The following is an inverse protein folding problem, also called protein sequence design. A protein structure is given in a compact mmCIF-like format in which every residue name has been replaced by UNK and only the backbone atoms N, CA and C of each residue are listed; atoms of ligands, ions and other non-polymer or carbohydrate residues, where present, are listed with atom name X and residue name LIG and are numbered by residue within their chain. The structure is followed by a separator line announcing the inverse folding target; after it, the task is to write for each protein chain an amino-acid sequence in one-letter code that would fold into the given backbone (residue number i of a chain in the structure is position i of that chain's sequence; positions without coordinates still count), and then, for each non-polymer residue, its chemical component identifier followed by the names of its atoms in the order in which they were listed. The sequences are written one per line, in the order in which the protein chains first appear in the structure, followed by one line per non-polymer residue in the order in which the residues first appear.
data_IF_878734991663
#
_entry.id   IF_878734991663
#
_cell.length_a   1.000
_cell.length_b   1.000
_cell.length_c   1.000
_cell.angle_alpha   90.00
_cell.angle_beta   90.00
_cell.angle_gamma   90.00
#
_symmetry.space_group_name_H-M   'P 1'
#
loop_
_entity.id
_entity.type
_entity.pdbx_description
1 polymer ?
#
# COMPACT_ATOMS: atom_id res chain seq x y z
N UNK A 1 -7.41 23.53 26.30
CA UNK A 1 -7.49 24.12 25.08
C UNK A 1 -8.93 23.04 24.43
N UNK A 2 -9.44 23.62 23.42
CA UNK A 2 -10.94 23.36 22.90
C UNK A 2 -10.68 22.48 21.82
N UNK A 3 -10.68 21.08 21.70
CA UNK A 3 -10.42 20.40 20.57
C UNK A 3 -11.76 20.21 19.92
N UNK A 4 -10.91 20.87 18.31
CA UNK A 4 -11.84 21.71 16.65
C UNK A 4 -11.33 20.06 16.13
N UNK A 5 -12.32 19.48 15.11
CA UNK A 5 -12.36 18.39 14.71
C UNK A 5 -13.24 18.54 13.43
N UNK A 6 -12.26 18.08 12.56
CA UNK A 6 -12.85 17.60 11.08
C UNK A 6 -13.56 16.25 10.94
N UNK A 7 -14.28 16.06 10.30
CA UNK A 7 -14.84 14.68 10.62
C UNK A 7 -14.81 13.31 11.69
N UNK A 8 -14.76 14.26 12.52
CA UNK A 8 -14.77 13.38 14.06
C UNK A 8 -13.16 13.12 14.32
N UNK A 9 -12.31 13.78 13.66
CA UNK A 9 -10.88 13.68 13.67
C UNK A 9 -9.91 15.00 14.18
N UNK A 10 -8.95 14.89 15.00
CA UNK A 10 -8.73 15.72 15.82
C UNK A 10 -7.51 16.80 14.79
N UNK A 11 -7.61 18.12 14.58
CA UNK A 11 -7.36 19.05 14.23
C UNK A 11 -5.82 19.55 14.95
N UNK A 12 -5.20 19.97 14.24
CA UNK A 12 -4.19 21.56 15.03
C UNK A 12 -3.72 22.09 13.79
N UNK A 13 -2.86 22.76 14.02
CA UNK A 13 -2.16 24.05 12.75
C UNK A 13 -0.84 24.08 12.48
N UNK A 14 -0.26 24.14 11.54
CA UNK A 14 0.75 24.61 11.14
C UNK A 14 1.48 25.43 11.78
N UNK A 15 0.97 26.10 12.69
CA UNK A 15 1.33 27.05 13.77
C UNK A 15 2.11 26.11 15.19
N UNK A 16 0.72 25.24 15.51
CA UNK A 16 1.56 24.23 16.57
C UNK A 16 2.26 23.81 16.69
N UNK A 17 2.24 23.09 15.28
CA UNK A 17 3.43 22.12 14.60
C UNK A 17 4.73 22.85 15.31
N UNK A 18 4.72 23.82 14.26
CA UNK A 18 5.96 24.49 14.16
C UNK A 18 6.61 24.69 15.76
N UNK A 19 5.77 24.75 16.84
CA UNK A 19 6.12 25.40 17.98
C UNK A 19 6.38 23.50 18.74
N UNK A 20 6.06 23.24 18.50
CA UNK A 20 5.59 21.56 19.47
C UNK A 20 5.20 20.53 18.50
N UNK A 21 5.96 20.23 17.58
CA UNK A 21 5.67 19.11 16.96
C UNK A 21 5.77 17.70 17.61
N UNK A 22 6.43 17.83 18.91
CA UNK A 22 5.97 16.22 19.81
C UNK A 22 4.62 16.41 20.29
N UNK A 23 3.86 17.16 20.48
CA UNK A 23 3.16 17.28 21.28
C UNK A 23 1.48 16.73 20.00
N UNK A 24 1.94 16.83 18.91
CA UNK A 24 0.65 16.60 18.02
C UNK A 24 1.32 15.04 17.94
N UNK A 25 2.20 14.85 17.94
CA UNK A 25 2.34 13.04 18.04
C UNK A 25 2.19 12.38 18.86
N UNK A 26 1.89 12.75 20.43
CA UNK A 26 1.61 12.55 21.60
C UNK A 26 0.24 12.69 21.86
N UNK A 27 -0.37 13.53 20.87
CA UNK A 27 -2.19 13.80 20.91
C UNK A 27 -2.52 12.09 19.85
N UNK A 28 -2.19 12.34 18.70
CA UNK A 28 -2.59 11.21 17.79
C UNK A 28 -2.51 9.50 18.09
N UNK A 29 -1.33 9.54 19.57
CA UNK A 29 -1.14 8.52 19.75
C UNK A 29 -2.16 8.32 20.90
N UNK A 30 -2.45 8.84 22.06
CA UNK A 30 -3.29 8.83 22.78
C UNK A 30 -4.92 8.81 22.38
N UNK A 31 -5.21 9.73 21.18
CA UNK A 31 -6.44 9.57 20.54
C UNK A 31 -7.01 8.79 19.31
N UNK A 32 -5.29 7.35 19.18
CA UNK A 32 -5.04 6.24 18.52
C UNK A 32 -5.75 6.44 16.85
N UNK A 33 -5.69 7.94 16.46
CA UNK A 33 -6.33 8.43 15.29
C UNK A 33 -5.15 9.73 14.74
N UNK A 34 -5.25 9.87 13.27
CA UNK A 34 -4.16 11.04 12.79
C UNK A 34 -4.70 12.42 12.97
N UNK A 35 -4.07 13.32 13.06
CA UNK A 35 -4.34 14.31 13.37
C UNK A 35 -4.14 15.11 12.37
N UNK A 36 -4.88 16.01 11.56
CA UNK A 36 -4.98 16.84 10.70
C UNK A 36 -4.12 18.18 10.63
N UNK A 37 -3.56 18.57 10.01
CA UNK A 37 -2.73 19.62 9.86
C UNK A 37 -3.40 20.94 9.31
N UNK A 38 -3.77 21.75 9.76
CA UNK A 38 -4.56 22.67 8.42
C UNK A 38 -3.28 23.86 8.66
N UNK A 39 -2.97 24.12 7.51
CA UNK A 39 -2.52 25.85 6.87
C UNK A 39 -3.66 27.15 6.33
N UNK A 40 -3.61 27.40 7.21
CA UNK A 40 -5.13 28.59 7.77
C UNK A 40 -6.37 27.67 7.06
N UNK A 41 -7.30 27.76 6.61
CA UNK A 41 -8.54 26.79 6.36
C UNK A 41 -8.23 25.45 5.64
N UNK A 42 -7.01 24.59 4.70
CA UNK A 42 -6.96 24.06 4.15
C UNK A 42 -6.13 23.24 5.02
N UNK A 43 -6.25 21.78 4.72
CA UNK A 43 -5.86 20.69 5.13
C UNK A 43 -4.35 20.67 4.61
N UNK A 44 -3.31 21.09 5.36
CA UNK A 44 -1.91 20.73 4.73
C UNK A 44 -1.62 19.21 4.43
N UNK A 45 -2.05 18.46 5.43
CA UNK A 45 -1.59 17.00 5.34
C UNK A 45 -2.18 16.20 7.17
N UNK A 46 -1.41 15.21 7.23
CA UNK A 46 -2.07 14.25 8.64
C UNK A 46 -0.48 13.81 9.69
N UNK A 47 -0.71 14.28 10.61
CA UNK A 47 0.86 13.75 11.53
C UNK A 47 -0.05 12.26 12.33
N UNK A 48 0.74 11.47 12.15
CA UNK A 48 0.28 10.33 12.88
C UNK A 48 1.96 10.01 13.57
N UNK A 49 1.67 9.25 14.72
CA UNK A 49 3.22 8.52 15.39
C UNK A 49 3.95 7.39 14.58
N UNK A 50 5.06 7.06 14.71
CA UNK A 50 5.70 6.06 13.93
C UNK A 50 5.19 5.01 14.51
N UNK A 51 4.61 4.59 15.38
CA UNK A 51 3.78 3.24 15.86
C UNK A 51 2.71 2.70 14.96
N UNK A 52 1.97 4.08 14.65
CA UNK A 52 0.52 3.95 14.02
C UNK A 52 1.39 3.88 12.70
N UNK A 53 2.11 4.93 11.70
CA UNK A 53 2.54 4.29 10.80
C UNK A 53 2.63 3.04 10.43
N UNK A 54 3.65 2.21 11.30
CA UNK A 54 4.42 0.94 11.09
C UNK A 54 3.27 -0.23 11.46
N UNK A 55 2.41 0.58 11.84
CA UNK A 55 0.91 -0.53 11.99
C UNK A 55 0.00 -0.23 11.40
N UNK A 56 -0.30 0.69 10.33
CA UNK A 56 -1.00 0.78 8.95
C UNK A 56 -0.08 0.15 7.87
N UNK A 57 1.22 -0.32 8.00
CA UNK A 57 1.56 -0.72 7.01
C UNK A 57 1.26 -2.38 7.12
N UNK A 58 2.04 -2.69 8.41
CA UNK A 58 1.61 -4.21 8.72
C UNK A 58 0.33 -4.34 8.53
N UNK A 59 -0.35 -3.58 8.47
CA UNK A 59 -2.54 -4.09 8.29
C UNK A 59 -2.54 -4.34 6.69
N UNK A 60 -1.69 -3.32 6.30
CA UNK A 60 -1.82 -3.62 4.55
C UNK A 60 -1.25 -4.71 3.98
N UNK A 61 -0.10 -5.29 4.88
CA UNK A 61 0.29 -6.34 4.43
C UNK A 61 -0.78 -7.67 4.70
N UNK A 62 -1.07 -7.53 5.85
CA UNK A 62 -2.00 -8.51 6.11
C UNK A 62 -3.07 -8.27 5.26
N UNK A 63 -4.13 -7.68 4.75
CA UNK A 63 -4.70 -7.28 3.86
C UNK A 63 -4.48 -7.68 2.48
N UNK A 64 -3.59 -7.70 2.14
CA UNK A 64 -3.33 -7.93 0.80
C UNK A 64 -2.86 -9.74 0.82
N UNK A 65 -2.36 -10.45 1.87
CA UNK A 65 -2.14 -11.52 2.12
C UNK A 65 -3.43 -12.12 2.19
N UNK A 66 -4.50 -11.66 3.10
CA UNK A 66 -5.77 -12.31 2.63
C UNK A 66 -6.67 -12.48 1.78
N UNK A 67 -6.32 -11.19 0.58
CA UNK A 67 -6.58 -11.14 -0.41
C UNK A 67 -6.09 -11.83 -1.86
N UNK A 68 -5.10 -12.46 -1.40
CA UNK A 68 -4.46 -13.59 -2.15
C UNK A 68 -4.88 -14.69 -1.56
N UNK A 69 -5.05 -15.02 -0.58
CA UNK A 69 -5.25 -16.34 0.10
C UNK A 69 -7.21 -17.19 -0.70
N UNK A 70 -7.88 -15.49 -0.86
CA UNK A 70 -9.39 -15.72 -1.13
C UNK A 70 -9.36 -16.00 -2.45
N UNK A 71 -8.53 -15.34 -3.20
CA UNK A 71 -8.48 -15.53 -4.59
C UNK A 71 -7.53 -16.49 -4.96
N UNK A 72 -6.74 -17.03 -4.19
CA UNK A 72 -5.96 -18.93 -4.08
C UNK A 72 -7.41 -19.59 -4.42
N UNK A 73 -8.18 -19.43 -2.63
CA UNK A 73 -9.16 -20.24 -2.94
C UNK A 73 -10.22 -20.49 -3.49
N UNK A 74 -10.98 -19.28 -4.19
CA UNK A 74 -11.50 -18.96 -5.26
C UNK A 74 -11.09 -20.10 -6.77
N UNK A 75 -9.88 -19.94 -6.67
CA UNK A 75 -8.84 -20.34 -7.79
C UNK A 75 -9.27 -22.32 -7.64
N UNK A 76 -8.66 -22.56 -6.42
CA UNK A 76 -8.66 -23.85 -6.40
C UNK A 76 -10.59 -24.43 -6.41
N UNK A 77 -11.46 -23.78 -6.01
CA UNK A 77 -12.66 -24.33 -5.78
C UNK A 77 -13.28 -24.21 -7.28
N UNK A 78 -12.81 -23.25 -8.16
CA UNK A 78 -13.17 -23.19 -9.86
C UNK A 78 -12.40 -24.56 -10.57
N UNK A 79 -11.31 -24.91 -9.78
CA UNK A 79 -10.78 -26.46 -10.81
C UNK A 79 -10.88 -27.68 -9.94
N UNK A 80 -11.67 -27.50 -8.73
CA UNK A 80 -12.01 -28.76 -7.87
C UNK A 80 -13.87 -28.86 -8.59
N UNK A 81 -14.71 -27.63 -9.31
CA UNK A 81 -15.92 -27.66 -10.09
C UNK A 81 -15.63 -27.86 -11.59
N UNK A 82 -15.21 -26.89 -12.26
CA UNK A 82 -15.22 -26.87 -13.45
C UNK A 82 -14.12 -28.40 -14.06
N UNK A 83 -14.61 -28.77 -15.56
CA UNK A 83 -13.90 -30.10 -15.80
C UNK A 83 -12.46 -29.77 -16.59
N UNK A 84 -12.66 -28.03 -16.80
CA UNK A 84 -11.60 -27.46 -17.57
C UNK A 84 -11.19 -26.00 -16.90
N UNK A 85 -9.77 -26.27 -15.95
CA UNK A 85 -9.44 -24.95 -15.58
C UNK A 85 -8.85 -23.88 -16.89
N UNK A 86 -8.86 -22.35 -16.78
CA UNK A 86 -7.67 -21.69 -17.21
C UNK A 86 -6.26 -22.27 -16.93
N UNK A 87 -5.67 -22.89 -17.70
CA UNK A 87 -4.33 -23.06 -17.62
C UNK A 87 -3.37 -22.32 -18.27
N UNK A 88 -2.31 -21.99 -18.18
CA UNK A 88 -1.33 -21.45 -19.08
C UNK A 88 0.16 -22.23 -18.90
N UNK A 89 0.77 -22.47 -20.51
CA UNK A 89 1.81 -23.44 -20.38
C UNK A 89 3.32 -22.71 -20.63
N UNK A 90 4.29 -23.33 -19.96
CA UNK A 90 5.47 -22.51 -19.85
C UNK A 90 5.49 -21.54 -20.51
N UNK A 91 5.75 -21.78 -22.23
CA UNK A 91 5.52 -20.75 -23.26
C UNK A 91 4.93 -19.40 -23.01
N UNK A 92 3.91 -19.46 -22.62
CA UNK A 92 2.94 -18.66 -22.58
C UNK A 92 3.24 -17.40 -21.51
N UNK A 93 3.92 -18.34 -20.24
CA UNK A 93 4.35 -17.14 -18.85
C UNK A 93 5.48 -16.83 -19.32
N UNK A 94 6.90 -17.72 -19.29
CA UNK A 94 8.13 -17.42 -19.63
C UNK A 94 8.81 -17.04 -21.00
N UNK A 95 7.51 -16.65 -22.49
CA UNK A 95 8.19 -16.76 -23.74
C UNK A 95 9.07 -18.10 -24.19
N UNK A 96 9.89 -18.24 -25.22
CA UNK A 96 10.43 -18.80 -25.74
C UNK A 96 11.94 -18.96 -25.15
N UNK A 97 12.45 -20.13 -25.33
CA UNK A 97 13.41 -20.82 -24.53
C UNK A 97 14.73 -20.00 -25.55
N UNK A 98 15.78 -19.60 -24.23
CA UNK A 98 17.19 -19.05 -24.95
C UNK A 98 17.31 -20.07 -25.44
N UNK A 99 17.48 -21.88 -25.45
CA UNK A 99 17.93 -22.34 -26.25
C UNK A 99 16.80 -22.32 -27.23
N UNK A 100 16.18 -21.75 -27.74
CA UNK A 100 15.25 -21.96 -28.80
C UNK A 100 15.57 -20.38 -29.81
N UNK A 101 15.93 -19.72 -28.63
CA UNK A 101 16.50 -18.12 -29.45
C UNK A 101 17.84 -18.28 -30.48
N UNK A 102 17.40 -18.10 -31.57
CA UNK A 102 18.73 -18.18 -32.46
C UNK A 102 19.90 -17.06 -32.55
N UNK A 103 21.03 -17.04 -31.84
CA UNK A 103 21.99 -15.56 -31.65
C UNK A 103 21.96 -14.75 -32.95
N UNK A 104 21.25 -13.63 -33.22
CA UNK A 104 21.51 -12.51 -34.15
C UNK A 104 22.58 -11.96 -33.75
N UNK A 105 23.86 -11.92 -34.32
CA UNK A 105 24.72 -11.17 -34.58
C UNK A 105 24.84 -9.66 -34.99
N UNK A 106 23.22 -9.48 -35.79
CA UNK A 106 23.13 -8.47 -36.32
C UNK A 106 21.94 -7.23 -35.91
N UNK A 107 21.22 -7.99 -34.73
CA UNK A 107 20.61 -7.66 -33.63
C UNK A 107 21.20 -6.51 -33.12
N UNK A 108 21.19 -4.68 -33.03
CA UNK A 108 21.81 -4.25 -32.80
C UNK A 108 20.87 -4.01 -31.13
N UNK A 109 21.38 -4.94 -30.27
CA UNK A 109 20.94 -4.50 -28.66
C UNK A 109 21.33 -3.48 -28.21
N UNK A 110 19.94 -2.85 -28.14
CA UNK A 110 20.74 -1.45 -27.62
C UNK A 110 21.02 -1.04 -26.38
N UNK A 111 21.72 -2.12 -25.74
CA UNK A 111 22.53 -1.93 -24.83
C UNK A 111 23.86 -1.34 -24.98
N UNK A 112 23.74 0.06 -25.32
CA UNK A 112 25.38 0.59 -24.76
C UNK A 112 25.86 0.93 -23.38
#
# INVERSE_FOLDING_TARGET
MAIEMIRNIPKGSISDVKKSPMDIFKKSEELKQGVYILNRDNVAGVMISKQQYEGLLDLIEELEEKVLETKVAERLARYDTQESPETYTVEEVFGKTLMEMQFDPDEEDEWK
#
